data_IF_614533544735
#
_entry.id   IF_614533544735
#
_cell.length_a   1.000
_cell.length_b   1.000
_cell.length_c   1.000
_cell.angle_alpha   90.00
_cell.angle_beta   90.00
_cell.angle_gamma   90.00
#
_symmetry.space_group_name_H-M   'P 1'
#
loop_
_entity.id
_entity.type
_entity.pdbx_description
1 polymer ?
#
# COMPACT_ATOMS: atom_id res chain seq x y z
N UNK A 1 -44.01 -18.32 -42.62
CA UNK A 1 -43.51 -19.81 -42.44
C UNK A 1 -42.35 -19.72 -41.46
N UNK A 2 -42.69 -20.55 -40.38
CA UNK A 2 -42.15 -21.85 -40.18
C UNK A 2 -40.88 -21.76 -39.74
N UNK A 3 -40.33 -22.60 -38.76
CA UNK A 3 -40.50 -22.93 -37.95
C UNK A 3 -39.65 -23.53 -36.70
N UNK A 4 -40.40 -23.91 -35.82
CA UNK A 4 -39.58 -24.17 -34.56
C UNK A 4 -38.42 -24.98 -34.01
N UNK A 5 -37.49 -25.57 -33.36
CA UNK A 5 -36.79 -26.61 -32.62
C UNK A 5 -35.97 -25.89 -31.59
N UNK A 6 -36.93 -26.56 -30.05
CA UNK A 6 -36.43 -26.94 -28.78
C UNK A 6 -35.92 -28.18 -29.26
N UNK A 7 -34.91 -28.29 -28.35
CA UNK A 7 -34.45 -29.75 -27.70
C UNK A 7 -33.99 -29.76 -26.52
N UNK A 8 -34.97 -30.28 -25.42
CA UNK A 8 -34.54 -30.33 -23.98
C UNK A 8 -33.48 -31.62 -24.05
N UNK A 9 -32.26 -31.12 -23.25
CA UNK A 9 -31.34 -32.56 -23.12
C UNK A 9 -31.07 -32.83 -21.34
N UNK A 10 -31.68 -33.74 -20.60
CA UNK A 10 -32.03 -33.97 -19.57
C UNK A 10 -30.66 -34.64 -18.75
N UNK A 11 -30.22 -34.14 -17.28
CA UNK A 11 -28.76 -34.56 -17.23
C UNK A 11 -28.96 -35.71 -15.83
N UNK A 12 -28.76 -36.30 -16.11
CA UNK A 12 -29.23 -37.35 -14.48
C UNK A 12 -28.16 -37.33 -13.81
N UNK A 13 -28.82 -37.50 -12.31
CA UNK A 13 -28.16 -37.18 -11.33
C UNK A 13 -27.97 -38.97 -11.05
N UNK A 14 -25.86 -38.98 -10.62
CA UNK A 14 -25.82 -39.97 -10.46
C UNK A 14 -24.98 -40.08 -9.12
N UNK A 15 -25.78 -40.97 -8.39
CA UNK A 15 -25.36 -41.28 -6.67
C UNK A 15 -24.43 -42.49 -6.95
N UNK A 16 -23.46 -41.86 -6.29
CA UNK A 16 -22.65 -43.05 -5.91
C UNK A 16 -23.25 -43.92 -4.67
N UNK A 17 -22.82 -45.72 -4.24
CA UNK A 17 -23.58 -46.12 -2.91
C UNK A 17 -22.05 -46.21 -2.10
N UNK A 18 -23.17 -46.06 -0.73
CA UNK A 18 -22.11 -46.08 0.70
C UNK A 18 -21.54 -48.07 0.46
N UNK A 19 -20.70 -48.03 1.35
CA UNK A 19 -20.41 -48.97 1.96
C UNK A 19 -18.95 -49.10 2.59
N UNK A 20 -17.84 -49.50 2.99
CA UNK A 20 -18.09 -49.96 4.43
C UNK A 20 -17.00 -50.43 5.27
N UNK A 21 -16.58 -49.68 6.32
CA UNK A 21 -15.67 -50.12 7.29
C UNK A 21 -14.26 -50.62 7.17
N UNK A 22 -13.75 -49.99 7.90
CA UNK A 22 -12.69 -50.93 8.86
C UNK A 22 -11.04 -50.06 8.88
N UNK A 23 -10.72 -49.49 9.64
CA UNK A 23 -9.08 -49.35 10.35
C UNK A 23 -8.53 -48.29 10.78
N UNK A 24 -8.42 -48.49 11.98
CA UNK A 24 -7.54 -47.15 12.35
C UNK A 24 -6.48 -47.45 12.54
N UNK A 25 -5.69 -46.42 12.58
CA UNK A 25 -4.47 -45.85 12.78
C UNK A 25 -4.13 -44.96 12.62
N UNK A 26 -3.66 -43.78 13.95
CA UNK A 26 -3.73 -42.98 14.59
C UNK A 26 -2.60 -41.77 13.54
N UNK A 27 -3.38 -40.75 12.82
CA UNK A 27 -2.34 -39.88 12.38
C UNK A 27 -2.61 -38.72 12.98
N UNK A 28 -1.72 -37.75 13.33
CA UNK A 28 -2.57 -36.48 13.70
C UNK A 28 -2.68 -35.64 12.66
N UNK A 29 -3.61 -34.96 12.86
CA UNK A 29 -3.63 -33.69 12.00
C UNK A 29 -3.06 -32.91 12.15
N UNK A 30 -1.73 -32.95 11.03
CA UNK A 30 -1.04 -31.76 10.94
C UNK A 30 -2.03 -30.33 10.46
N UNK A 31 -2.61 -29.46 11.36
CA UNK A 31 -3.31 -28.80 10.55
C UNK A 31 -2.45 -27.63 10.51
N UNK A 32 -1.91 -27.32 9.22
CA UNK A 32 -1.47 -26.36 8.12
C UNK A 32 -1.89 -25.11 8.15
N UNK A 33 -2.11 -24.33 9.58
CA UNK A 33 -2.74 -23.43 9.24
C UNK A 33 -1.70 -22.16 9.19
N UNK A 34 -1.44 -22.59 7.54
CA UNK A 34 -0.85 -21.37 6.77
C UNK A 34 -1.97 -20.17 7.08
N UNK A 35 -1.83 -18.94 7.76
CA UNK A 35 -2.73 -17.90 7.42
C UNK A 35 -2.88 -17.31 6.38
N UNK A 36 -4.33 -17.20 5.86
CA UNK A 36 -4.39 -16.97 4.43
C UNK A 36 -4.51 -16.11 4.42
N UNK A 37 -3.66 -14.87 3.41
CA UNK A 37 -3.76 -13.30 3.57
C UNK A 37 -4.93 -12.44 4.04
N UNK A 38 -5.09 -12.27 5.30
CA UNK A 38 -6.07 -11.24 5.02
C UNK A 38 -6.27 -10.45 3.59
N UNK A 39 -7.67 -10.22 3.54
CA UNK A 39 -8.02 -9.33 2.02
C UNK A 39 -8.66 -7.69 3.18
N UNK A 40 -8.89 -7.63 4.07
CA UNK A 40 -9.01 -6.27 4.88
C UNK A 40 -8.13 -5.67 4.51
N UNK A 41 -8.27 -4.57 4.13
CA UNK A 41 -7.49 -3.24 4.09
C UNK A 41 -7.21 -2.92 5.42
N UNK A 42 -5.57 -2.73 5.50
CA UNK A 42 -4.77 -2.32 6.92
C UNK A 42 -5.40 -0.88 6.90
N UNK A 43 -5.97 -0.31 8.54
CA UNK A 43 -5.56 1.36 8.72
C UNK A 43 -5.49 1.42 10.14
N UNK A 44 -4.56 2.58 10.35
CA UNK A 44 -4.07 2.91 11.70
C UNK A 44 -4.23 4.36 11.10
N UNK A 45 -5.36 4.73 12.39
CA UNK A 45 -5.70 6.52 12.36
C UNK A 45 -4.44 7.20 12.80
N UNK A 46 -4.60 8.07 12.79
CA UNK A 46 -3.38 9.34 13.16
C UNK A 46 -3.75 9.88 14.51
N UNK A 47 -3.08 9.43 15.65
CA UNK A 47 -3.84 9.80 17.24
C UNK A 47 -2.67 11.00 17.73
N UNK A 48 -3.08 11.90 18.58
CA UNK A 48 -1.89 12.50 19.60
C UNK A 48 -0.81 12.12 20.08
N UNK A 49 -1.27 10.81 20.24
CA UNK A 49 -0.09 9.72 20.87
C UNK A 49 0.93 8.78 19.64
N UNK A 50 0.08 9.32 18.62
CA UNK A 50 1.40 9.47 17.32
C UNK A 50 2.09 10.41 16.85
N UNK A 51 1.86 11.58 17.60
CA UNK A 51 2.67 12.99 17.09
C UNK A 51 3.81 12.81 18.25
N UNK A 52 5.12 13.31 17.65
CA UNK A 52 6.19 13.19 18.41
C UNK A 52 6.01 15.15 18.86
N UNK A 53 6.63 15.36 19.97
CA UNK A 53 7.18 16.62 20.92
C UNK A 53 7.24 17.66 19.87
N UNK A 54 7.68 17.53 18.40
CA UNK A 54 7.97 18.33 17.44
C UNK A 54 6.79 18.29 16.44
N UNK A 55 5.50 18.02 16.69
CA UNK A 55 5.27 17.44 15.80
C UNK A 55 4.98 16.82 14.28
N UNK A 56 6.07 15.72 14.43
CA UNK A 56 6.26 14.89 13.08
C UNK A 56 5.02 13.69 13.41
N UNK A 57 5.04 12.95 12.82
CA UNK A 57 4.53 11.70 12.81
C UNK A 57 5.67 10.73 12.52
N UNK A 58 6.87 11.18 12.51
CA UNK A 58 8.01 9.95 11.98
C UNK A 58 8.62 10.75 11.17
N UNK A 59 9.85 9.59 10.76
CA UNK A 59 11.00 9.99 9.70
C UNK A 59 10.93 9.08 8.93
N UNK A 60 10.99 9.41 7.11
CA UNK A 60 11.47 8.46 5.98
C UNK A 60 12.74 8.71 5.74
N UNK A 61 13.18 7.82 5.30
CA UNK A 61 14.78 7.49 4.67
C UNK A 61 14.38 6.85 3.55
N UNK A 62 15.50 7.49 2.23
CA UNK A 62 15.76 6.76 1.00
C UNK A 62 17.16 6.97 1.09
N UNK A 63 17.95 5.70 1.22
CA UNK A 63 19.52 6.05 1.21
C UNK A 63 20.34 6.15 -0.38
N UNK A 64 19.08 5.44 -0.97
CA UNK A 64 19.62 5.71 -2.89
C UNK A 64 19.92 7.16 -3.07
N UNK A 65 19.18 8.21 -2.81
CA UNK A 65 18.80 9.45 -3.11
C UNK A 65 19.56 10.12 -2.02
N UNK A 66 19.58 9.59 -0.89
CA UNK A 66 19.97 10.46 -0.03
C UNK A 66 19.32 11.24 1.10
N UNK A 67 17.81 10.29 1.03
CA UNK A 67 16.73 11.41 1.66
C UNK A 67 16.62 11.00 3.16
N UNK A 68 16.40 11.97 3.68
CA UNK A 68 15.97 11.79 5.39
C UNK A 68 15.53 13.19 5.62
N UNK A 69 13.92 12.76 5.74
CA UNK A 69 13.19 14.31 6.14
C UNK A 69 11.89 13.24 7.06
N UNK A 70 11.47 14.27 8.17
CA UNK A 70 10.48 14.05 8.77
C UNK A 70 9.03 14.44 8.07
N UNK A 71 8.49 13.33 8.65
CA UNK A 71 6.81 13.39 8.34
C UNK A 71 5.80 14.32 9.14
N UNK A 72 4.82 15.10 8.72
CA UNK A 72 3.84 15.52 9.09
C UNK A 72 2.56 15.48 8.84
N UNK A 73 1.29 15.32 9.68
CA UNK A 73 -0.10 15.55 9.23
C UNK A 73 -0.19 16.42 8.65
N UNK A 74 -0.79 16.40 7.03
CA UNK A 74 -1.39 17.15 5.92
C UNK A 74 -0.21 17.00 4.92
N UNK A 75 -1.47 17.85 4.00
CA UNK A 75 -0.21 18.01 2.56
C UNK A 75 -0.25 19.07 1.93
N UNK A 76 -1.03 20.46 2.75
CA UNK A 76 -0.71 21.66 2.61
C UNK A 76 0.48 22.53 2.92
N UNK A 77 0.74 23.90 2.90
CA UNK A 77 2.00 24.49 2.51
C UNK A 77 2.25 24.19 3.64
N UNK A 78 1.99 24.64 4.78
CA UNK A 78 2.35 24.46 6.38
C UNK A 78 3.12 23.10 6.74
N UNK A 79 2.73 21.70 6.59
CA UNK A 79 3.51 20.56 6.36
C UNK A 79 4.19 20.27 5.96
N UNK A 80 4.28 20.87 4.57
CA UNK A 80 5.01 20.50 3.49
C UNK A 80 6.57 21.77 3.86
N UNK A 81 6.28 22.61 4.14
CA UNK A 81 7.24 23.47 4.31
C UNK A 81 8.00 22.90 5.72
N UNK A 82 7.87 21.93 6.13
CA UNK A 82 8.87 21.11 7.58
C UNK A 82 9.11 20.25 6.73
N UNK A 83 8.68 19.12 5.96
CA UNK A 83 9.27 18.42 5.72
C UNK A 83 8.14 17.12 4.53
N UNK A 84 8.20 16.44 4.75
CA UNK A 84 6.89 15.44 3.71
C UNK A 84 5.72 16.00 4.71
N UNK A 85 4.91 15.34 4.00
CA UNK A 85 3.19 15.57 4.54
C UNK A 85 2.42 14.05 4.26
N UNK A 86 1.99 13.48 5.27
CA UNK A 86 0.88 12.55 5.17
C UNK A 86 -0.42 13.13 4.88
N UNK A 87 -1.33 12.35 3.80
CA UNK A 87 -2.32 12.50 3.33
C UNK A 87 -3.64 12.30 4.37
N UNK A 88 -4.31 13.40 4.98
CA UNK A 88 -5.22 13.45 5.83
C UNK A 88 -6.10 12.47 5.50
N UNK A 89 -6.56 11.49 6.24
CA UNK A 89 -7.67 10.73 6.47
C UNK A 89 -7.12 9.32 6.03
N UNK A 90 -6.10 9.07 5.52
CA UNK A 90 -5.63 7.63 5.20
C UNK A 90 -4.60 7.36 6.37
N UNK A 91 -4.46 5.88 6.25
CA UNK A 91 -3.40 5.06 7.16
C UNK A 91 -2.27 5.48 7.24
N UNK A 92 -1.71 5.95 8.67
CA UNK A 92 -0.74 6.51 8.92
C UNK A 92 0.59 4.83 9.07
N UNK A 93 -0.11 3.31 9.27
CA UNK A 93 0.70 2.67 9.71
C UNK A 93 0.66 1.02 8.82
N UNK A 94 -0.55 0.49 9.19
CA UNK A 94 -1.03 -0.75 8.20
C UNK A 94 -1.27 -0.44 7.12
N UNK A 95 -1.57 -1.06 6.17
CA UNK A 95 -1.76 -0.34 4.67
C UNK A 95 -0.96 0.00 4.00
N UNK A 96 -1.71 1.14 3.51
CA UNK A 96 -1.07 1.96 2.44
C UNK A 96 -0.72 3.26 3.13
N UNK A 97 0.41 3.77 3.26
CA UNK A 97 0.66 4.71 3.67
C UNK A 97 1.25 5.73 3.18
N UNK A 98 0.23 6.70 2.01
CA UNK A 98 0.38 7.90 1.17
C UNK A 98 1.02 9.02 1.31
N UNK A 99 2.43 9.07 1.20
CA UNK A 99 2.73 10.70 1.74
C UNK A 99 3.20 11.70 0.14
N UNK A 100 4.00 12.71 0.60
CA UNK A 100 3.82 13.79 -0.54
C UNK A 100 4.88 14.63 -0.07
N UNK A 101 5.38 15.23 -0.63
CA UNK A 101 6.97 16.49 -0.67
C UNK A 101 7.15 16.61 -2.25
N UNK A 102 7.46 18.46 -1.76
CA UNK A 102 8.35 19.26 -2.47
C UNK A 102 8.99 19.04 -3.20
N UNK A 103 9.18 18.96 -4.56
CA UNK A 103 10.21 18.45 -6.08
C UNK A 103 10.98 20.17 -6.43
N UNK A 104 10.83 20.76 -5.61
CA UNK A 104 11.56 22.01 -6.02
C UNK A 104 12.05 23.38 -4.45
N UNK A 105 12.94 24.11 -4.95
CA UNK A 105 12.89 25.17 -3.62
C UNK A 105 13.73 24.39 -2.08
N UNK A 106 13.92 25.63 -1.55
CA UNK A 106 14.60 24.80 -0.26
C UNK A 106 13.87 23.16 0.49
N UNK A 107 12.71 23.18 0.11
CA UNK A 107 12.26 21.95 0.50
C UNK A 107 11.90 21.04 -0.46
N UNK A 108 13.22 20.93 -1.24
CA UNK A 108 13.31 19.98 -2.11
C UNK A 108 13.39 18.27 -1.90
N UNK A 109 12.36 17.85 -1.51
CA UNK A 109 12.62 16.67 -0.26
C UNK A 109 12.28 15.40 -1.24
N UNK A 110 11.16 15.41 -2.11
CA UNK A 110 11.03 14.59 -2.85
C UNK A 110 11.55 14.55 -4.91
N UNK A 111 12.29 15.64 -4.52
CA UNK A 111 13.09 15.80 -6.40
C UNK A 111 13.58 14.87 -6.45
N UNK A 112 13.72 14.08 -6.01
CA UNK A 112 14.67 12.85 -6.52
C UNK A 112 13.75 11.30 -7.01
N UNK A 113 12.87 11.50 -6.05
CA UNK A 113 11.94 10.19 -6.10
C UNK A 113 11.88 9.38 -7.19
N UNK A 114 11.69 10.03 -8.41
CA UNK A 114 11.38 9.82 -9.61
C UNK A 114 12.56 9.09 -10.74
N UNK A 115 13.98 9.42 -9.79
CA UNK A 115 14.85 8.17 -10.45
C UNK A 115 15.28 6.95 -9.51
N UNK A 116 14.54 6.88 -8.29
CA UNK A 116 14.53 5.43 -7.54
C UNK A 116 14.11 4.51 -8.74
N UNK A 117 14.46 2.82 -8.21
CA UNK A 117 14.61 2.68 -9.05
C UNK A 117 13.67 0.91 -8.41
N UNK A 118 13.18 -0.23 -8.89
CA UNK A 118 12.76 -1.40 -8.37
C UNK A 118 13.36 -1.94 -7.21
N UNK A 119 13.47 -2.03 -5.90
CA UNK A 119 14.50 -3.23 -5.07
C UNK A 119 14.96 -1.92 -4.04
N UNK A 120 15.02 -0.44 -4.61
CA UNK A 120 15.63 0.79 -3.55
C UNK A 120 14.54 0.48 -2.29
N UNK A 121 15.70 0.54 -1.20
CA UNK A 121 14.96 1.12 0.08
C UNK A 121 14.37 2.04 0.76
N UNK A 122 13.24 2.31 0.94
CA UNK A 122 12.54 3.12 1.71
C UNK A 122 12.02 2.56 3.41
N UNK A 123 12.84 3.58 4.48
CA UNK A 123 12.43 3.22 5.75
C UNK A 123 11.41 4.34 6.26
N UNK A 124 10.23 3.85 6.96
CA UNK A 124 9.68 4.46 7.64
C UNK A 124 9.31 4.08 8.96
N UNK A 125 10.16 5.53 10.16
CA UNK A 125 9.83 4.98 11.12
C UNK A 125 9.03 6.28 11.76
N UNK A 126 8.16 5.83 12.82
CA UNK A 126 7.11 6.15 13.58
C UNK A 126 7.21 5.75 15.60
N UNK A 127 5.60 6.40 15.55
CA UNK A 127 5.90 5.96 17.19
C UNK A 127 5.77 4.57 17.42
N UNK A 128 5.06 3.74 16.53
CA UNK A 128 4.65 1.94 16.24
C UNK A 128 5.79 1.07 15.51
N UNK A 129 6.93 1.79 15.52
CA UNK A 129 8.42 0.91 14.88
C UNK A 129 8.86 1.53 13.84
N UNK A 130 9.62 0.72 13.24
CA UNK A 130 10.27 0.97 11.67
C UNK A 130 9.73 -0.19 10.73
N UNK A 131 9.30 0.06 10.10
CA UNK A 131 9.36 -0.65 8.54
C UNK A 131 10.09 -0.37 7.50
N UNK A 132 10.60 -1.06 6.85
CA UNK A 132 11.53 -1.06 5.13
C UNK A 132 10.56 -1.82 4.51
N UNK A 133 10.56 -0.61 3.07
CA UNK A 133 9.82 -1.03 2.07
C UNK A 133 10.92 -1.05 0.89
N UNK A 134 10.49 -1.98 -0.02
CA UNK A 134 11.56 -2.11 -1.25
C UNK A 134 10.75 -1.47 -2.57
N UNK A 135 11.10 -0.66 -3.10
CA UNK A 135 10.05 0.08 -4.49
C UNK A 135 9.46 -1.04 -5.11
N UNK A 136 8.33 -0.96 -5.72
CA UNK A 136 7.87 -1.86 -6.47
C UNK A 136 7.51 -0.63 -7.71
N UNK A 137 7.59 0.55 -8.26
CA UNK A 137 7.33 0.68 -9.25
C UNK A 137 7.19 3.04 -8.64
N UNK A 138 7.47 3.02 -10.14
CA UNK A 138 8.07 4.28 -10.73
C UNK A 138 6.93 4.83 -11.80
N UNK A 139 6.27 5.77 -11.40
CA UNK A 139 5.37 6.07 -12.59
C UNK A 139 5.03 7.78 -11.99
N UNK A 140 4.71 8.40 -13.46
CA UNK A 140 3.90 9.35 -13.94
C UNK A 140 2.89 9.43 -14.15
N UNK A 141 2.05 10.21 -13.26
CA UNK A 141 0.59 9.68 -13.12
C UNK A 141 -0.35 11.53 -13.56
N UNK A 142 -1.99 11.16 -13.69
CA UNK A 142 -2.29 12.56 -13.90
C UNK A 142 -2.53 13.23 -12.48
N UNK A 143 -3.05 14.42 -12.05
CA UNK A 143 -2.84 14.94 -10.71
C UNK A 143 -4.58 14.59 -10.03
N UNK A 144 -5.35 14.00 -11.02
CA UNK A 144 -6.39 13.59 -10.53
C UNK A 144 -6.68 12.16 -10.42
N UNK A 145 -5.14 11.55 -10.71
CA UNK A 145 -5.43 10.32 -10.38
C UNK A 145 -4.95 9.84 -8.70
N UNK A 146 -6.19 9.30 -7.90
CA UNK A 146 -6.28 9.19 -6.12
C UNK A 146 -5.96 7.70 -5.99
N UNK A 147 -6.11 6.89 -6.67
CA UNK A 147 -5.73 5.47 -6.76
C UNK A 147 -4.65 4.94 -5.81
N UNK A 148 -3.15 6.28 -5.71
CA UNK A 148 -2.49 5.77 -5.29
C UNK A 148 -2.48 6.10 -3.22
N UNK A 149 -3.80 6.12 -2.96
CA UNK A 149 -4.46 6.96 -1.94
C UNK A 149 -5.23 5.95 -1.42
N UNK A 150 -5.86 4.64 -1.72
CA UNK A 150 -6.73 3.81 -1.91
C UNK A 150 -5.93 3.13 -0.25
N UNK A 151 -6.60 2.59 0.57
CA UNK A 151 -6.45 1.44 1.56
C UNK A 151 -5.82 0.40 0.72
N UNK A 152 -4.83 -0.49 0.96
CA UNK A 152 -4.58 -1.84 0.64
C UNK A 152 -4.13 -2.74 1.74
N UNK A 153 -4.22 -3.94 1.60
CA UNK A 153 -4.03 -5.30 2.74
C UNK A 153 -2.95 -5.43 3.32
N UNK A 154 -2.28 -5.36 2.17
CA UNK A 154 -0.20 -5.26 2.58
C UNK A 154 0.29 -3.74 2.28
N UNK A 155 1.06 -4.11 3.67
CA UNK A 155 1.80 -2.70 4.21
C UNK A 155 2.57 -2.23 3.27
N UNK A 156 2.59 -1.08 2.76
CA UNK A 156 3.39 -0.10 1.54
C UNK A 156 3.17 1.08 1.81
N UNK A 157 4.07 1.99 1.27
CA UNK A 157 4.06 3.68 1.08
C UNK A 157 4.17 3.66 -0.07
N UNK A 158 3.21 4.84 -0.33
CA UNK A 158 3.05 5.61 -1.53
C UNK A 158 3.49 7.07 -1.44
N UNK A 159 4.35 7.62 -2.60
CA UNK A 159 5.04 8.71 -2.44
C UNK A 159 4.37 9.50 -3.88
N UNK A 160 4.14 11.05 -3.46
CA UNK A 160 3.36 11.82 -4.57
C UNK A 160 4.68 13.43 -4.09
N UNK A 161 5.14 13.43 -5.74
CA UNK A 161 5.93 14.61 -5.94
C UNK A 161 5.47 15.47 -7.75
N UNK A 162 5.11 16.65 -7.17
CA UNK A 162 4.97 17.30 -8.58
C UNK A 162 5.81 17.02 -9.71
N UNK A 163 5.46 17.02 -10.66
CA UNK A 163 6.50 17.08 -11.97
C UNK A 163 7.05 18.31 -12.63
N UNK A 164 8.48 18.59 -12.99
CA UNK A 164 8.51 19.90 -13.06
C UNK A 164 8.19 20.62 -14.23
N UNK A 165 7.49 21.54 -14.42
CA UNK A 165 6.65 22.16 -15.50
C UNK A 165 5.56 21.60 -16.44
N UNK A 166 4.94 20.70 -15.47
CA UNK A 166 4.02 20.07 -15.89
C UNK A 166 2.91 19.93 -14.47
N UNK A 167 2.30 20.55 -14.34
CA UNK A 167 1.33 20.66 -13.59
C UNK A 167 -0.27 19.77 -13.34
N UNK A 168 -0.32 19.26 -14.74
CA UNK A 168 -1.38 18.38 -14.66
C UNK A 168 -0.57 16.79 -14.33
N UNK A 169 0.34 16.79 -13.49
CA UNK A 169 1.32 15.60 -13.56
C UNK A 169 1.48 15.51 -12.24
N UNK A 170 2.08 14.51 -11.80
CA UNK A 170 2.66 13.71 -10.36
C UNK A 170 3.81 12.66 -10.79
N UNK A 171 4.92 12.58 -10.12
CA UNK A 171 5.39 11.57 -9.73
C UNK A 171 4.64 10.66 -8.72
N UNK A 172 4.69 9.36 -8.96
CA UNK A 172 4.15 8.27 -7.85
C UNK A 172 5.09 7.18 -7.69
N UNK A 173 5.57 6.75 -6.37
CA UNK A 173 6.06 6.09 -6.33
C UNK A 173 6.02 4.82 -5.47
N UNK A 174 5.79 3.70 -5.87
CA UNK A 174 5.09 2.64 -4.61
C UNK A 174 6.17 2.04 -4.12
N UNK A 175 6.01 1.67 -2.69
CA UNK A 175 7.06 0.35 -2.03
C UNK A 175 6.65 -0.32 -1.37
N UNK A 176 6.46 -1.54 -1.73
CA UNK A 176 6.39 -2.65 -0.84
C UNK A 176 6.93 -3.18 0.93
N UNK A 177 6.31 -3.37 1.92
CA UNK A 177 7.09 -4.00 3.24
C UNK A 177 7.98 -5.44 2.67
N UNK A 178 9.06 -5.46 3.10
CA UNK A 178 9.84 -6.26 2.78
C UNK A 178 10.47 -7.10 4.06
#
# INVERSE_FOLDING_TARGET
MAGAGQVNGNVAVVTPPASGSTGATGGYPITDTSPSPSTTPGFTEVTSELTYSDGSLGTLKIPSIGLTVKVFEGTGSAPLLKGAGHFEGTSIWAGNVPLAGHNRGVRNDFGKIHTLRPGDAVTFTTRLGTRTYAVTGVAKVSVNDVSGLEPTSVNMVTLYTCVNDQPAYRWCVTAREV
#
